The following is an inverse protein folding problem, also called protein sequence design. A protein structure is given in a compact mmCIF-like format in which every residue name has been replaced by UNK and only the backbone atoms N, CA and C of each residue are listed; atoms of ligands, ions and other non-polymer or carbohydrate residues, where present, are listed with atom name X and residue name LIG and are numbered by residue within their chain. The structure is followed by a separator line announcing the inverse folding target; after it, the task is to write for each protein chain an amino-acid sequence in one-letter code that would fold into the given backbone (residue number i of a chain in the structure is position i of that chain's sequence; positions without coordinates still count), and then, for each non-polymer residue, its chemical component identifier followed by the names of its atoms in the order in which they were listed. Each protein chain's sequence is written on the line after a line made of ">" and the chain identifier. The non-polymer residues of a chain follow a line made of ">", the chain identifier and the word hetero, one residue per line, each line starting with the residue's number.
data_IF_662851972689
#
_entry.id   IF_662851972689
#
_cell.length_a   1.000
_cell.length_b   1.000
_cell.length_c   1.000
_cell.angle_alpha   90.00
_cell.angle_beta   90.00
_cell.angle_gamma   90.00
#
_symmetry.space_group_name_H-M   'P 1'
#
loop_
_entity.id
_entity.type
_entity.pdbx_description
1 polymer ?
#
# COMPACT_ATOMS: atom_id res chain seq x y z
N UNK A 1 36.89 -4.95 22.60
CA UNK A 1 36.20 -5.78 21.69
C UNK A 1 34.76 -5.22 21.62
N UNK A 2 34.68 -4.72 20.68
CA UNK A 2 32.80 -4.34 20.47
C UNK A 2 32.24 -5.87 20.18
N UNK A 3 30.82 -5.78 20.67
CA UNK A 3 29.73 -6.63 20.34
C UNK A 3 28.75 -5.63 19.85
N UNK A 4 28.53 -6.30 19.14
CA UNK A 4 27.51 -5.79 18.50
C UNK A 4 25.98 -5.07 18.84
N UNK A 5 25.32 -4.23 18.89
CA UNK A 5 23.63 -4.12 19.30
C UNK A 5 22.83 -4.36 17.86
N UNK A 6 22.46 -5.32 18.26
CA UNK A 6 21.22 -6.44 17.37
C UNK A 6 19.88 -5.32 17.48
N UNK A 7 19.58 -5.16 16.64
CA UNK A 7 17.91 -4.28 16.89
C UNK A 7 16.94 -4.75 17.57
N UNK A 8 16.56 -5.62 18.22
CA UNK A 8 15.42 -6.25 18.68
C UNK A 8 14.39 -6.38 17.64
N UNK A 9 14.05 -7.21 16.67
CA UNK A 9 12.81 -7.21 16.20
C UNK A 9 11.55 -7.28 17.12
N UNK A 10 10.30 -6.06 17.49
CA UNK A 10 9.40 -6.13 17.85
C UNK A 10 8.29 -6.41 16.60
N UNK A 11 7.31 -6.86 17.47
CA UNK A 11 5.57 -7.70 16.39
C UNK A 11 4.53 -6.77 15.95
N UNK A 12 4.53 -6.93 15.59
CA UNK A 12 3.73 -5.80 14.16
C UNK A 12 2.24 -5.64 14.78
N UNK A 13 2.00 -6.46 15.80
CA UNK A 13 0.18 -5.41 16.33
C UNK A 13 0.75 -4.34 17.21
N UNK A 14 1.44 -3.88 17.11
CA UNK A 14 1.93 -2.50 17.84
C UNK A 14 2.11 -1.24 17.01
N UNK A 15 2.40 -1.83 15.82
CA UNK A 15 2.64 -0.59 14.49
C UNK A 15 1.65 0.14 14.10
N UNK A 16 0.57 -0.10 13.70
CA UNK A 16 -0.99 0.50 13.38
C UNK A 16 -1.29 1.68 14.41
N UNK A 17 -0.82 1.16 15.80
CA UNK A 17 -1.26 2.01 17.05
C UNK A 17 -0.27 2.97 17.47
N UNK A 18 0.88 2.24 17.18
CA UNK A 18 2.24 3.27 17.59
C UNK A 18 2.32 4.76 16.50
N UNK A 19 2.66 4.31 15.34
CA UNK A 19 2.53 5.35 13.94
C UNK A 19 1.20 6.04 14.36
N UNK A 20 0.19 5.97 14.74
CA UNK A 20 -0.93 6.68 14.87
C UNK A 20 -0.43 7.62 16.31
N UNK A 21 0.87 7.29 16.91
CA UNK A 21 1.07 8.37 18.27
C UNK A 21 2.34 8.84 18.40
N UNK A 22 3.42 8.45 17.37
CA UNK A 22 5.07 9.04 17.52
C UNK A 22 4.84 9.70 16.03
N UNK A 23 4.01 10.22 15.15
CA UNK A 23 4.37 11.01 14.48
C UNK A 23 3.99 12.55 15.08
N UNK A 24 5.06 13.44 15.00
CA UNK A 24 5.46 14.59 14.95
C UNK A 24 4.44 15.80 14.04
N UNK A 25 4.14 14.77 12.52
CA UNK A 25 3.15 15.42 11.34
C UNK A 25 2.06 15.80 11.97
N UNK A 26 0.85 15.53 13.08
CA UNK A 26 0.10 16.49 13.51
C UNK A 26 0.67 18.08 13.71
N UNK A 27 1.33 18.72 13.29
CA UNK A 27 1.86 20.13 13.41
C UNK A 27 2.08 20.45 12.12
N UNK A 28 2.78 19.60 10.68
CA UNK A 28 3.40 20.18 10.11
C UNK A 28 3.14 20.39 8.68
N UNK A 29 1.64 20.29 8.88
CA UNK A 29 0.80 20.27 7.13
C UNK A 29 -0.05 22.05 7.97
N UNK A 30 -0.22 22.44 8.49
CA UNK A 30 -0.90 23.81 8.37
C UNK A 30 -0.10 25.09 7.71
N UNK A 31 0.12 24.33 6.41
CA UNK A 31 0.10 25.63 5.46
C UNK A 31 -0.47 25.28 4.47
N UNK A 32 -1.74 26.05 4.55
CA UNK A 32 -2.90 26.25 3.87
C UNK A 32 -2.27 26.55 2.03
N UNK A 33 -2.84 25.20 1.59
CA UNK A 33 -2.30 25.20 -0.32
C UNK A 33 -2.62 26.75 -0.73
N UNK A 34 -2.00 27.09 -1.34
CA UNK A 34 -1.82 28.65 -1.88
C UNK A 34 -2.53 27.89 -3.28
N UNK A 35 -3.51 28.19 -4.29
CA UNK A 35 -3.76 27.89 -5.54
C UNK A 35 -2.64 28.67 -6.55
N UNK A 36 -1.76 26.87 -6.64
CA UNK A 36 -1.37 27.52 -7.56
C UNK A 36 0.08 26.26 -7.67
N UNK A 37 -0.11 24.96 -6.21
CA UNK A 37 1.44 24.22 -6.19
C UNK A 37 0.71 23.33 -7.11
N UNK A 38 1.75 22.57 -7.66
CA UNK A 38 1.74 21.28 -8.66
C UNK A 38 2.58 20.40 -8.12
N UNK A 39 3.51 20.26 -6.89
CA UNK A 39 4.05 19.42 -6.63
C UNK A 39 3.34 19.04 -4.86
N UNK A 40 3.49 17.58 -4.65
CA UNK A 40 3.42 17.22 -3.73
C UNK A 40 4.44 16.71 -3.00
N UNK A 41 4.91 16.82 -1.91
CA UNK A 41 6.64 16.36 -1.56
C UNK A 41 5.42 15.25 -0.18
N UNK A 42 5.99 14.21 -0.47
CA UNK A 42 5.06 12.99 0.56
C UNK A 42 6.78 12.33 0.87
N UNK A 43 7.15 12.37 2.15
CA UNK A 43 8.62 11.54 2.80
C UNK A 43 9.81 11.97 1.85
N UNK A 44 9.58 13.16 1.51
CA UNK A 44 10.57 13.62 0.85
C UNK A 44 10.79 13.35 -0.83
N UNK A 45 9.52 12.43 -1.42
CA UNK A 45 9.11 12.21 -2.77
C UNK A 45 8.26 13.40 -3.31
N UNK A 46 8.77 14.48 -4.40
CA UNK A 46 8.18 14.97 -5.03
C UNK A 46 7.63 15.14 -6.10
N UNK A 47 6.24 14.89 -5.54
CA UNK A 47 5.16 14.20 -6.86
C UNK A 47 4.87 15.46 -7.73
N UNK A 48 4.71 15.55 -8.97
CA UNK A 48 4.03 16.40 -9.87
C UNK A 48 2.79 16.16 -9.95
N UNK A 49 1.61 15.97 -9.99
CA UNK A 49 0.33 15.77 -9.81
C UNK A 49 -0.18 16.52 -10.83
N UNK A 50 0.58 17.62 -11.39
CA UNK A 50 -0.06 18.92 -12.28
C UNK A 50 0.13 18.21 -13.73
N UNK A 51 1.20 17.02 -14.23
CA UNK A 51 1.67 16.97 -15.46
C UNK A 51 0.97 15.38 -15.84
N UNK A 52 0.64 15.13 -14.71
CA UNK A 52 0.10 13.24 -15.09
C UNK A 52 -1.30 13.42 -15.84
N UNK A 53 -2.88 14.79 -15.02
CA UNK A 53 -3.79 14.85 -15.36
C UNK A 53 -4.07 15.65 -16.89
N UNK A 54 -3.01 15.86 -17.60
CA UNK A 54 -2.95 17.03 -18.69
C UNK A 54 -3.71 16.23 -19.94
N UNK A 55 -3.84 14.83 -19.66
CA UNK A 55 -4.33 14.13 -21.18
C UNK A 55 -5.77 13.15 -20.98
N UNK A 56 -6.84 14.18 -20.82
CA UNK A 56 -7.87 13.65 -20.96
C UNK A 56 -8.54 12.18 -22.04
N UNK A 57 -8.14 10.87 -21.22
CA UNK A 57 -7.98 9.74 -22.37
C UNK A 57 -6.81 8.60 -22.30
N UNK A 58 -5.54 9.19 -21.44
CA UNK A 58 -4.37 8.79 -21.51
C UNK A 58 -5.09 7.05 -20.42
N UNK A 59 -5.65 7.19 -19.27
CA UNK A 59 -5.91 6.25 -18.43
C UNK A 59 -6.94 5.81 -19.27
N UNK A 60 -7.70 6.11 -20.30
CA UNK A 60 -8.89 4.70 -21.30
C UNK A 60 -8.26 3.83 -22.10
N UNK A 61 -7.20 4.17 -22.68
CA UNK A 61 -6.11 3.10 -23.21
C UNK A 61 -5.91 1.78 -22.28
N UNK A 62 -6.07 0.57 -23.15
CA UNK A 62 -5.73 -0.54 -22.43
C UNK A 62 -3.99 -0.45 -22.47
N UNK A 63 -3.22 -0.22 -23.50
CA UNK A 63 -2.10 -0.18 -23.12
C UNK A 63 -0.82 0.60 -21.79
N UNK A 64 -2.05 1.81 -21.70
CA UNK A 64 -1.42 2.41 -20.13
C UNK A 64 -1.16 2.00 -19.16
N UNK A 65 0.13 1.93 -18.74
CA UNK A 65 1.13 1.36 -17.44
C UNK A 65 0.49 1.93 -16.32
N UNK A 66 -0.25 3.45 -16.54
CA UNK A 66 -0.91 3.86 -15.16
C UNK A 66 -2.49 2.89 -15.00
N UNK A 67 -2.96 2.69 -15.68
CA UNK A 67 -4.13 1.75 -15.58
C UNK A 67 -4.07 0.56 -14.95
N UNK A 68 -2.51 0.00 -15.71
CA UNK A 68 -2.59 -1.86 -14.87
C UNK A 68 -2.14 -1.25 -13.81
N UNK A 69 -1.36 -0.32 -13.58
CA UNK A 69 -1.27 0.25 -11.99
C UNK A 69 -2.47 0.08 -11.09
N UNK A 70 -3.34 0.73 -11.80
CA UNK A 70 -4.63 1.42 -10.74
C UNK A 70 -5.31 -0.04 -10.86
N UNK A 71 -5.66 -0.55 -11.59
CA UNK A 71 -5.79 -1.96 -11.36
C UNK A 71 -5.46 -2.89 -10.06
N UNK A 72 -4.21 -3.16 -10.27
CA UNK A 72 -3.24 -3.40 -9.02
C UNK A 72 -3.97 -2.65 -7.91
N UNK A 73 -3.59 -1.38 -7.79
CA UNK A 73 -4.22 -0.85 -6.37
C UNK A 73 -5.22 -0.86 -5.82
N UNK A 74 -6.19 -0.81 -6.51
CA UNK A 74 -7.79 -1.10 -6.35
C UNK A 74 -8.06 -2.38 -6.13
N UNK A 75 -7.40 -3.50 -6.71
CA UNK A 75 -7.44 -5.08 -6.05
C UNK A 75 -7.48 -5.19 -4.58
N UNK A 76 -8.28 -5.61 -4.01
CA UNK A 76 -8.25 -5.37 -2.20
C UNK A 76 -7.35 -6.30 -1.84
N UNK A 77 -6.88 -7.27 -2.22
CA UNK A 77 -5.42 -8.19 -1.92
C UNK A 77 -4.09 -8.11 -1.70
N UNK A 78 -3.80 -7.26 -3.14
CA UNK A 78 -2.87 -7.18 -3.59
C UNK A 78 -1.92 -6.10 -2.71
N UNK A 79 -2.49 -4.76 -2.07
CA UNK A 79 -2.45 -4.17 -0.57
C UNK A 79 -1.87 -4.78 0.05
N UNK A 80 -2.89 -5.79 0.59
CA UNK A 80 -2.40 -6.44 1.76
C UNK A 80 -1.56 -7.58 2.04
N UNK A 81 -1.33 -8.36 0.62
CA UNK A 81 0.29 -8.94 0.07
C UNK A 81 1.53 -7.90 0.39
N UNK A 82 1.44 -6.90 0.09
CA UNK A 82 2.87 -5.89 -0.05
C UNK A 82 2.93 -5.53 0.58
N UNK A 83 1.82 -5.16 1.75
CA UNK A 83 2.16 -4.44 3.21
C UNK A 83 2.98 -6.04 4.04
N UNK A 84 2.11 -6.79 4.13
CA UNK A 84 2.53 -8.11 4.58
C UNK A 84 4.36 -8.41 4.57
N UNK A 85 4.18 -8.19 3.72
CA UNK A 85 6.01 -8.51 2.66
C UNK A 85 6.78 -7.45 2.37
N UNK A 86 6.45 -6.61 3.28
CA UNK A 86 7.28 -5.20 3.71
C UNK A 86 8.37 -5.82 4.95
N UNK A 87 7.62 -6.27 5.74
CA UNK A 87 8.56 -6.75 7.06
C UNK A 87 9.38 -8.06 6.96
N UNK A 88 9.15 -8.93 5.93
CA UNK A 88 10.01 -10.30 5.74
C UNK A 88 9.28 -10.44 4.70
N UNK A 89 9.88 -11.62 4.13
CA UNK A 89 9.80 -12.96 3.35
C UNK A 89 8.80 -13.61 3.89
N UNK A 90 7.76 -14.11 3.02
CA UNK A 90 7.08 -15.14 4.00
C UNK A 90 6.42 -16.42 2.85
N UNK A 91 6.56 -17.34 3.61
CA UNK A 91 5.48 -18.82 2.84
C UNK A 91 4.31 -18.50 2.75
N UNK A 92 3.91 -18.91 1.72
CA UNK A 92 2.18 -18.77 1.99
C UNK A 92 1.41 -19.30 2.50
N UNK A 93 1.02 -19.78 3.46
CA UNK A 93 0.37 -20.48 4.76
C UNK A 93 0.80 -19.26 5.62
N UNK A 94 1.77 -18.43 5.86
CA UNK A 94 1.82 -17.59 6.47
C UNK A 94 0.78 -16.29 6.20
N UNK A 95 1.46 -15.82 4.81
CA UNK A 95 0.04 -15.27 4.31
C UNK A 95 -0.82 -15.01 4.38
N UNK A 96 -1.51 -16.29 4.15
CA UNK A 96 -2.91 -16.87 3.96
C UNK A 96 -3.29 -16.83 5.51
N UNK A 97 -2.53 -16.92 6.70
CA UNK A 97 -3.19 -16.68 8.20
C UNK A 97 -2.81 -15.17 8.58
N UNK A 98 -2.32 -14.48 7.81
CA UNK A 98 -1.74 -13.05 8.28
C UNK A 98 -3.05 -12.28 7.66
N UNK A 99 -3.79 -12.51 6.23
CA UNK A 99 -4.30 -11.78 5.72
C UNK A 99 -5.92 -12.31 5.93
N UNK A 100 -6.73 -11.82 6.76
CA UNK A 100 -8.15 -12.59 7.07
C UNK A 100 -9.03 -12.01 5.70
N UNK A 101 -10.02 -13.21 5.74
CA UNK A 101 -10.44 -13.35 4.74
C UNK A 101 -10.15 -13.82 3.20
N UNK A 102 -9.45 -13.86 2.95
CA UNK A 102 -8.80 -14.29 1.59
C UNK A 102 -8.44 -15.85 1.52
N UNK A 103 -9.14 -16.09 0.23
CA UNK A 103 -9.18 -17.75 -0.12
C UNK A 103 -8.04 -18.26 -0.53
N UNK A 104 -7.69 -19.10 -0.77
CA UNK A 104 -6.61 -19.83 -0.98
C UNK A 104 -6.38 -19.85 -2.64
N UNK A 105 -7.04 -20.10 -3.45
CA UNK A 105 -7.44 -19.78 -4.62
C UNK A 105 -7.38 -17.99 -4.94
N UNK A 106 -8.04 -17.44 -4.56
CA UNK A 106 -7.51 -16.06 -4.46
C UNK A 106 -5.95 -15.53 -4.02
N UNK A 107 -5.81 -15.63 -3.15
CA UNK A 107 -4.09 -15.76 -2.61
C UNK A 107 -3.51 -16.01 -3.84
N UNK A 108 -3.24 -16.99 -4.45
CA UNK A 108 -2.44 -18.16 -5.07
C UNK A 108 -2.58 -17.36 -6.79
N UNK A 109 -3.85 -16.53 -6.76
CA UNK A 109 -3.51 -16.24 -8.12
C UNK A 109 -3.54 -14.65 -8.45
N UNK A 110 -3.39 -14.05 -6.75
CA UNK A 110 -2.92 -12.44 -6.64
C UNK A 110 -1.58 -12.17 -6.73
N UNK A 111 -0.48 -13.38 -5.80
CA UNK A 111 0.89 -13.77 -5.86
C UNK A 111 1.02 -14.20 -7.21
N UNK A 112 0.73 -14.62 -8.12
CA UNK A 112 1.16 -14.84 -9.85
C UNK A 112 0.75 -13.63 -10.30
N UNK A 113 0.16 -13.18 -9.77
CA UNK A 113 -0.26 -11.16 -10.59
C UNK A 113 0.76 -10.96 -10.15
N UNK A 114 1.33 -10.61 -8.89
CA UNK A 114 2.18 -9.86 -8.38
C UNK A 114 3.40 -9.93 -9.14
N UNK A 115 3.58 -11.20 -9.02
CA UNK A 115 5.25 -11.95 -9.10
C UNK A 115 5.32 -11.45 -11.16
N UNK A 116 4.74 -11.22 -11.74
CA UNK A 116 4.42 -11.08 -13.10
C UNK A 116 4.70 -9.93 -13.14
N UNK A 117 3.61 -9.04 -12.44
CA UNK A 117 3.95 -7.65 -12.43
C UNK A 117 5.40 -6.78 -11.90
N UNK A 118 6.44 -8.39 -11.77
CA UNK A 118 7.65 -7.55 -10.79
C UNK A 118 7.40 -7.10 -9.29
N UNK A 119 6.39 -6.85 -8.53
CA UNK A 119 6.62 -6.67 -7.01
C UNK A 119 7.10 -7.15 -6.40
N UNK A 120 6.86 -8.23 -6.76
CA UNK A 120 7.42 -9.65 -5.74
C UNK A 120 8.26 -10.69 -6.39
N UNK A 121 8.93 -11.27 -6.03
CA UNK A 121 10.26 -12.22 -6.38
C UNK A 121 9.19 -13.69 -5.52
N UNK A 122 9.49 -14.89 -6.37
CA UNK A 122 9.19 -16.20 -5.59
C UNK A 122 11.25 -17.08 -5.53
N UNK A 123 11.14 -17.35 -4.71
CA UNK A 123 12.27 -17.86 -4.14
C UNK A 123 11.66 -19.36 -3.77
N UNK A 124 12.05 -21.19 -4.29
CA UNK A 124 11.95 -21.95 -4.12
C UNK A 124 13.56 -22.31 -3.20
N UNK A 125 13.66 -23.25 -2.47
CA UNK A 125 14.68 -23.00 -1.19
C UNK A 125 14.54 -24.85 -1.41
N UNK A 126 15.44 -25.52 -1.99
CA UNK A 126 15.76 -27.13 -1.93
C UNK A 126 15.69 -27.37 -0.33
N UNK A 127 15.27 -28.72 0.06
CA UNK A 127 15.35 -29.23 1.57
C UNK A 127 14.56 -30.34 1.30
N UNK A 128 14.85 -31.55 2.65
CA UNK A 128 13.99 -32.39 2.41
C UNK A 128 12.17 -32.45 2.53
N UNK A 129 12.07 -31.27 2.52
CA UNK A 129 10.68 -30.63 1.82
C UNK A 129 10.66 -29.02 1.36
N UNK A 130 10.63 -28.96 -0.32
CA UNK A 130 11.05 -27.58 -0.67
C UNK A 130 10.40 -26.72 -0.01
N UNK A 131 10.79 -25.46 0.13
CA UNK A 131 10.14 -24.21 0.58
C UNK A 131 9.93 -23.61 -0.61
N UNK A 132 8.90 -22.72 -0.58
CA UNK A 132 8.47 -21.66 -1.66
C UNK A 132 8.22 -20.56 -0.47
N UNK A 133 9.20 -19.31 -0.77
CA UNK A 133 8.94 -17.55 0.07
C UNK A 133 8.83 -16.87 -1.26
N UNK A 134 8.10 -15.67 -0.94
CA UNK A 134 7.96 -14.73 -1.58
C UNK A 134 8.34 -13.51 -0.74
N UNK A 135 9.03 -12.53 -1.54
CA UNK A 135 9.01 -11.40 -0.99
C UNK A 135 9.02 -10.24 -2.08
N UNK A 136 9.01 -8.70 -1.56
CA UNK A 136 8.84 -7.89 -2.54
C UNK A 136 10.01 -7.89 -3.35
N UNK A 137 10.33 -6.57 -3.85
CA UNK A 137 10.92 -6.60 -5.43
C UNK A 137 11.47 -4.71 -4.87
N UNK A 138 12.42 -4.71 -5.60
CA UNK A 138 13.03 -3.32 -5.12
C UNK A 138 11.60 -2.12 -6.09
N UNK A 139 10.80 -2.65 -6.82
CA UNK A 139 9.59 -1.79 -7.48
C UNK A 139 8.24 -1.97 -6.86
N UNK A 140 8.39 -3.72 -5.61
CA UNK A 140 7.39 -3.83 -4.53
C UNK A 140 7.14 -2.92 -3.68
N UNK A 141 8.81 -2.71 -3.14
CA UNK A 141 9.20 -1.80 -2.37
C UNK A 141 8.69 0.02 -2.58
N UNK A 142 8.95 0.50 -3.80
CA UNK A 142 8.63 1.63 -3.84
C UNK A 142 7.32 2.17 -4.35
N UNK A 143 6.59 0.73 -4.93
CA UNK A 143 5.06 0.79 -4.70
C UNK A 143 4.37 1.07 -3.48
N UNK A 144 4.99 -0.10 -2.19
CA UNK A 144 4.48 0.55 -0.95
C UNK A 144 4.47 1.39 -0.40
N UNK A 145 5.81 2.74 -1.26
CA UNK A 145 6.21 3.53 -0.40
C UNK A 145 5.13 4.73 -0.99
N UNK A 146 4.59 4.61 -2.08
CA UNK A 146 3.95 5.63 -3.16
C UNK A 146 2.54 5.14 -2.32
N UNK A 147 1.83 3.97 -2.16
CA UNK A 147 0.73 4.00 -1.17
C UNK A 147 0.28 4.55 -0.04
N UNK A 148 1.46 4.53 0.43
CA UNK A 148 1.47 4.89 1.60
C UNK A 148 0.74 6.50 1.91
N UNK A 149 1.02 7.57 0.54
CA UNK A 149 0.94 8.54 0.91
C UNK A 149 -0.53 8.56 0.56
N UNK A 150 -1.32 7.65 -0.31
CA UNK A 150 -2.64 7.49 -0.38
C UNK A 150 -2.99 7.39 1.05
N UNK A 151 -2.85 6.42 1.75
CA UNK A 151 -3.37 6.28 2.91
C UNK A 151 -3.34 7.19 4.02
N UNK A 152 -2.11 7.74 4.33
CA UNK A 152 -2.13 9.21 4.49
C UNK A 152 -3.11 10.48 4.45
N UNK A 153 -3.36 10.23 3.38
CA UNK A 153 -4.32 11.22 2.95
C UNK A 153 -5.71 11.16 3.10
N UNK A 154 -6.25 9.46 2.90
CA UNK A 154 -7.26 8.94 3.50
C UNK A 154 -7.78 8.91 5.04
N UNK A 155 -6.87 8.80 5.64
CA UNK A 155 -6.77 9.08 6.85
C UNK A 155 -6.58 10.03 7.93
N UNK A 156 -6.24 11.31 7.07
CA UNK A 156 -6.17 12.99 7.68
C UNK A 156 -7.91 12.98 7.40
N UNK A 157 -8.63 12.48 5.97
CA UNK A 157 -10.01 12.83 5.60
C UNK A 157 -11.01 12.03 5.51
N UNK A 158 -10.38 10.93 6.44
CA UNK A 158 -11.62 10.07 7.28
C UNK A 158 -13.12 10.28 7.68
N UNK A 159 -13.17 11.81 8.13
CA UNK A 159 -14.26 12.02 8.86
C UNK A 159 -14.66 13.10 7.30
N UNK A 160 -14.49 13.56 6.83
CA UNK A 160 -15.11 13.71 5.88
C UNK A 160 -15.70 12.95 5.04
N UNK A 161 -14.99 12.01 4.48
CA UNK A 161 -15.68 10.67 3.81
C UNK A 161 -16.96 10.32 4.61
N UNK A 162 -16.58 10.27 5.69
CA UNK A 162 -17.83 9.86 6.54
C UNK A 162 -19.00 10.58 6.41
N UNK A 163 -18.82 11.92 6.86
CA UNK A 163 -20.06 12.73 6.55
C UNK A 163 -20.76 12.91 5.61
N UNK A 164 -19.80 12.49 4.44
CA UNK A 164 -20.53 12.70 2.94
C UNK A 164 -21.21 11.84 2.70
N UNK A 165 -20.79 10.32 3.32
CA UNK A 165 -21.33 8.98 3.19
C UNK A 165 -22.76 9.05 3.78
N UNK A 166 -22.69 9.35 4.71
CA UNK A 166 -24.17 9.62 6.25
C UNK A 166 -25.03 11.07 5.13
N UNK A 167 -24.66 11.56 4.99
CA UNK A 167 -25.37 12.84 4.11
C UNK A 167 -26.17 11.65 3.26
N UNK A 168 -24.94 11.49 2.25
CA UNK A 168 -25.92 10.42 0.89
C UNK A 168 -27.08 9.72 1.37
N UNK A 169 -26.91 8.34 2.59
CA UNK A 169 -27.79 7.44 3.05
C UNK A 169 -29.03 8.04 3.71
N UNK A 170 -28.81 9.31 4.49
CA UNK A 170 -30.19 9.92 4.97
C UNK A 170 -31.04 10.72 3.90
N UNK A 171 -30.47 11.20 2.65
CA UNK A 171 -31.55 11.10 1.41
C UNK A 171 -32.21 10.51 1.15
N UNK A 172 -30.84 8.80 0.33
CA UNK A 172 -32.09 7.73 0.11
C UNK A 172 -32.60 6.89 1.06
N UNK A 173 -32.52 6.80 2.22
CA UNK A 173 -33.39 6.39 3.29
C UNK A 173 -34.37 7.12 3.80
N UNK A 174 -34.73 8.39 3.73
CA UNK A 174 -35.54 9.24 4.09
C UNK A 174 -36.45 9.43 2.92
N UNK A 175 -36.94 8.60 1.73
CA UNK A 175 -37.83 8.85 1.12
C UNK A 175 -38.81 6.75 0.86
#
# INVERSE_FOLDING_TARGET
>A
MGGDAEPMLAPLKTWFGFWCRHSAACSMFARRGQPGEKEMTVHGITFDIGSTIDRPGALQSEACAARGLLDRLGDKWSLFILFNLQDESMRFNALKRRIDGISQRILTLTLRSLERDGYISRTETPGLVAQVNYALTQLGWELVGLTNSVISWAEVHDHIIKDANTRFDSIRNGG
#
